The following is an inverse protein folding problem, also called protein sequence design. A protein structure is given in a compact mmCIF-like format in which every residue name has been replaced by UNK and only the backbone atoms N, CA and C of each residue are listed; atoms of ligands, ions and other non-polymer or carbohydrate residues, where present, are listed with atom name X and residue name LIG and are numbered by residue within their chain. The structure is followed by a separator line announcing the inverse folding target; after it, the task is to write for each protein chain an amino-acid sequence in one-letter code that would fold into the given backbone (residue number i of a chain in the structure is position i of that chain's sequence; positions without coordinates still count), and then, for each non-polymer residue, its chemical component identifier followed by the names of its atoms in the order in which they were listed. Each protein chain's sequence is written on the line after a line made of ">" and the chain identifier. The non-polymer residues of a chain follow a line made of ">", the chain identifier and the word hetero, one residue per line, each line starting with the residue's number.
data_IF_223002105667
#
_entry.id   IF_223002105667
#
_cell.length_a   1.000
_cell.length_b   1.000
_cell.length_c   1.000
_cell.angle_alpha   90.00
_cell.angle_beta   90.00
_cell.angle_gamma   90.00
#
_symmetry.space_group_name_H-M   'P 1'
#
loop_
_entity.id
_entity.type
_entity.pdbx_description
1 polymer ?
#
# COMPACT_ATOMS: atom_id res chain seq x y z
N UNK A 1 7.11 -22.93 23.65
CA UNK A 1 6.62 -21.84 24.94
C UNK A 1 7.68 -20.43 24.29
N UNK A 2 8.57 -20.62 24.08
CA UNK A 2 9.38 -19.01 24.18
C UNK A 2 9.01 -18.97 22.48
N UNK A 3 9.83 -19.98 21.62
CA UNK A 3 9.08 -19.56 20.00
C UNK A 3 7.71 -18.88 19.62
N UNK A 4 6.69 -19.84 20.20
CA UNK A 4 5.11 -19.54 20.42
C UNK A 4 4.61 -18.09 21.01
N UNK A 5 5.18 -17.45 21.62
CA UNK A 5 5.57 -16.06 22.56
C UNK A 5 6.04 -15.26 21.22
N UNK A 6 7.25 -15.40 20.68
CA UNK A 6 7.80 -15.19 19.65
C UNK A 6 6.89 -14.67 18.37
N UNK A 7 6.35 -15.98 18.22
CA UNK A 7 5.01 -16.13 16.46
C UNK A 7 3.86 -14.76 17.21
N UNK A 8 3.28 -14.94 18.04
CA UNK A 8 2.11 -14.02 18.90
C UNK A 8 3.02 -12.79 18.79
N UNK A 9 3.95 -12.52 18.65
CA UNK A 9 4.77 -11.33 19.25
C UNK A 9 5.15 -10.64 17.42
N UNK A 10 5.13 -11.27 16.75
CA UNK A 10 5.18 -11.28 15.37
C UNK A 10 3.61 -10.86 14.56
N UNK A 11 3.02 -11.94 15.23
CA UNK A 11 1.45 -11.39 14.90
C UNK A 11 1.27 -10.39 15.18
N UNK A 12 1.24 -9.71 16.27
CA UNK A 12 0.51 -8.90 17.24
C UNK A 12 1.66 -7.31 16.26
N UNK A 13 2.72 -6.93 15.64
CA UNK A 13 3.65 -6.60 14.80
C UNK A 13 2.66 -5.99 13.68
N UNK A 14 2.42 -7.55 12.79
CA UNK A 14 2.26 -7.29 11.13
C UNK A 14 0.43 -7.23 11.26
N UNK A 15 -0.18 -6.85 12.61
CA UNK A 15 -1.85 -6.62 12.53
C UNK A 15 -2.15 -5.38 11.84
N UNK A 16 -1.18 -4.32 11.89
CA UNK A 16 -1.07 -3.21 11.13
C UNK A 16 -1.51 -3.52 9.65
N UNK A 17 -0.64 -4.56 9.32
CA UNK A 17 0.08 -4.63 7.88
C UNK A 17 -0.93 -5.78 7.37
N UNK A 18 -2.10 -6.27 7.67
CA UNK A 18 -2.66 -7.45 7.58
C UNK A 18 -3.73 -7.39 6.46
N UNK A 19 -4.02 -6.23 6.04
CA UNK A 19 -4.70 -6.32 4.65
C UNK A 19 -3.74 -6.41 3.51
N UNK A 20 -2.50 -6.38 3.54
CA UNK A 20 -1.30 -6.36 2.71
C UNK A 20 -0.54 -7.34 2.30
N UNK A 21 -0.23 -8.28 4.12
CA UNK A 21 0.13 -9.37 4.05
C UNK A 21 -0.60 -10.19 4.94
N UNK A 22 -0.98 -10.96 4.28
CA UNK A 22 -1.59 -12.67 4.77
C UNK A 22 -0.53 -13.29 5.90
N UNK A 23 -0.71 -12.63 6.58
CA UNK A 23 0.22 -13.48 7.69
C UNK A 23 -0.48 -14.08 8.74
N UNK A 24 -1.71 -14.15 8.58
CA UNK A 24 -2.72 -15.29 9.95
C UNK A 24 -2.57 -16.24 9.29
N UNK A 25 -2.85 -17.09 8.28
CA UNK A 25 -2.74 -17.97 7.69
C UNK A 25 -1.03 -18.92 7.82
N UNK A 26 -0.11 -18.43 7.13
CA UNK A 26 1.28 -18.58 7.63
C UNK A 26 1.67 -18.70 8.63
N UNK A 27 1.35 -18.21 9.68
CA UNK A 27 1.54 -18.25 11.11
C UNK A 27 0.78 -19.25 11.76
N UNK A 28 -0.30 -19.56 11.55
CA UNK A 28 -1.16 -20.69 12.29
C UNK A 28 -0.51 -21.67 11.69
N UNK A 29 0.02 -22.24 10.62
CA UNK A 29 1.01 -22.87 10.11
C UNK A 29 2.35 -23.23 10.84
N UNK A 30 2.76 -21.85 10.81
CA UNK A 30 4.31 -22.05 11.77
C UNK A 30 4.18 -22.59 13.07
N UNK A 31 3.30 -22.32 13.57
CA UNK A 31 2.29 -22.35 15.07
C UNK A 31 2.30 -23.80 15.29
N UNK A 32 1.48 -24.43 14.69
CA UNK A 32 1.17 -26.28 14.25
C UNK A 32 2.87 -27.19 13.96
N UNK A 33 3.27 -26.64 13.10
CA UNK A 33 4.56 -27.32 13.16
C UNK A 33 5.87 -27.12 14.03
N UNK A 34 5.37 -26.01 14.76
CA UNK A 34 6.48 -25.67 15.93
C UNK A 34 5.88 -26.75 17.11
N UNK A 35 4.29 -26.98 17.45
CA UNK A 35 3.99 -28.03 18.12
C UNK A 35 4.33 -29.27 17.98
N UNK A 36 4.08 -29.23 16.38
CA UNK A 36 4.88 -31.02 16.31
C UNK A 36 6.23 -30.94 16.53
N UNK A 37 7.14 -30.44 16.16
CA UNK A 37 8.12 -30.07 16.47
C UNK A 37 8.72 -30.24 17.89
N UNK A 38 7.77 -29.76 18.85
CA UNK A 38 7.55 -29.91 20.13
C UNK A 38 7.70 -31.22 20.71
N UNK A 39 6.33 -31.54 20.15
CA UNK A 39 6.00 -33.61 20.06
C UNK A 39 7.27 -34.17 20.18
N UNK A 40 7.41 -34.20 18.83
CA UNK A 40 8.73 -34.85 18.07
C UNK A 40 9.98 -35.13 19.23
N UNK A 41 10.50 -33.46 20.43
CA UNK A 41 11.17 -33.92 20.59
C UNK A 41 10.86 -34.45 22.54
N UNK A 42 9.79 -34.18 22.66
CA UNK A 42 9.55 -35.10 23.88
C UNK A 42 9.71 -37.04 23.74
N UNK A 43 9.14 -37.00 22.50
CA UNK A 43 9.08 -38.48 21.70
C UNK A 43 10.29 -39.21 21.60
N UNK A 44 11.38 -38.45 21.90
CA UNK A 44 12.96 -38.66 20.69
C UNK A 44 12.63 -38.83 19.67
N UNK A 45 11.88 -38.51 18.88
CA UNK A 45 11.64 -38.56 17.08
C UNK A 45 12.18 -37.58 16.53
N UNK A 46 13.36 -38.40 16.67
CA UNK A 46 14.81 -36.64 15.86
C UNK A 46 14.04 -36.59 14.20
N UNK A 47 13.54 -37.74 13.84
CA UNK A 47 12.73 -37.51 12.18
C UNK A 47 11.54 -36.47 11.95
N UNK A 48 10.78 -36.67 12.46
CA UNK A 48 9.78 -35.93 12.45
C UNK A 48 9.65 -34.55 12.99
N UNK A 49 10.82 -34.47 14.23
CA UNK A 49 10.69 -33.08 14.83
C UNK A 49 11.88 -32.14 13.43
N UNK A 50 12.52 -33.05 12.78
CA UNK A 50 14.01 -32.42 11.47
C UNK A 50 12.51 -31.86 10.79
N UNK A 51 11.81 -32.45 10.45
CA UNK A 51 10.55 -32.25 9.00
C UNK A 51 9.73 -31.33 9.78
N UNK A 52 9.46 -31.27 11.12
CA UNK A 52 8.61 -30.11 11.38
C UNK A 52 9.12 -28.71 11.33
N UNK A 53 10.49 -28.54 12.04
CA UNK A 53 11.82 -27.30 11.69
C UNK A 53 11.59 -27.03 10.52
N UNK A 54 11.68 -27.82 9.50
CA UNK A 54 11.64 -27.28 8.34
C UNK A 54 10.55 -26.70 7.43
N UNK A 55 9.23 -27.37 7.53
CA UNK A 55 8.29 -26.37 7.54
C UNK A 55 8.15 -24.98 8.22
N UNK A 56 8.32 -24.87 9.34
CA UNK A 56 8.61 -23.84 10.27
C UNK A 56 9.55 -22.83 9.68
N UNK A 57 10.58 -23.04 8.96
CA UNK A 57 11.81 -22.44 8.85
C UNK A 57 10.84 -21.75 6.66
N UNK A 58 9.92 -22.57 6.13
CA UNK A 58 9.54 -22.21 4.90
C UNK A 58 8.56 -21.40 5.07
N UNK A 59 7.44 -21.67 6.01
CA UNK A 59 6.55 -20.29 5.90
C UNK A 59 7.14 -19.41 6.78
N UNK A 60 7.89 -19.35 7.73
CA UNK A 60 9.16 -18.04 7.73
C UNK A 60 9.74 -16.87 7.26
N UNK A 61 10.05 -17.52 6.05
CA UNK A 61 10.60 -17.21 4.27
C UNK A 61 9.47 -16.91 3.44
N UNK A 62 8.56 -17.63 3.66
CA UNK A 62 7.25 -16.92 2.88
C UNK A 62 6.85 -15.89 3.25
N UNK A 63 6.54 -15.48 5.00
CA UNK A 63 6.27 -14.46 5.58
C UNK A 63 7.26 -13.02 5.19
N UNK A 64 8.14 -13.61 5.27
CA UNK A 64 9.32 -12.67 5.37
C UNK A 64 9.53 -12.48 3.42
N UNK A 65 9.45 -13.11 3.15
CA UNK A 65 8.85 -12.42 1.18
C UNK A 65 7.93 -11.54 0.95
N UNK A 66 6.44 -11.97 1.78
CA UNK A 66 5.56 -11.31 1.86
C UNK A 66 5.88 -9.69 2.21
N UNK A 67 6.96 -9.59 3.63
CA UNK A 67 7.38 -8.61 4.51
C UNK A 67 8.27 -7.53 3.38
N UNK A 68 9.31 -8.97 2.57
CA UNK A 68 10.29 -7.87 1.95
C UNK A 68 9.64 -7.10 0.80
N UNK A 69 8.66 -7.63 0.24
CA UNK A 69 7.78 -7.04 -0.87
C UNK A 69 7.36 -5.57 -0.56
N UNK A 70 6.56 -6.06 0.47
CA UNK A 70 5.72 -4.34 0.96
C UNK A 70 6.88 -3.26 1.60
N UNK A 71 7.57 -3.64 2.39
CA UNK A 71 8.81 -2.58 2.80
C UNK A 71 9.28 -1.75 1.82
N UNK A 72 9.51 -1.86 1.20
CA UNK A 72 9.82 -0.57 0.34
C UNK A 72 8.74 0.28 -0.08
N UNK A 73 7.67 -0.23 -0.26
CA UNK A 73 6.23 0.68 -0.22
C UNK A 73 6.37 1.93 0.73
N UNK A 74 5.66 0.87 2.06
CA UNK A 74 5.72 1.73 3.75
C UNK A 74 6.91 2.81 3.71
N UNK A 75 8.27 2.22 3.50
CA UNK A 75 9.13 3.04 3.40
C UNK A 75 9.41 4.73 2.99
N UNK A 76 8.79 4.37 1.25
CA UNK A 76 8.56 5.11 0.18
C UNK A 76 7.63 6.13 0.66
N UNK A 77 6.57 5.82 1.69
CA UNK A 77 5.48 7.02 1.70
C UNK A 77 5.63 7.05 3.01
N UNK A 78 6.57 6.89 4.07
CA UNK A 78 7.31 7.57 4.92
C UNK A 78 7.79 8.77 4.83
N UNK A 79 8.69 8.18 3.72
CA UNK A 79 9.95 9.55 3.77
C UNK A 79 8.99 10.58 3.04
N UNK A 80 7.98 10.18 2.18
CA UNK A 80 7.03 11.53 1.41
C UNK A 80 6.61 12.34 2.72
N UNK A 81 6.03 11.10 3.52
CA UNK A 81 5.42 11.60 4.55
C UNK A 81 5.68 12.90 5.45
N UNK A 82 6.68 12.41 5.95
CA UNK A 82 7.95 13.06 6.98
C UNK A 82 8.27 14.44 6.31
N UNK A 83 8.84 14.55 5.00
CA UNK A 83 9.04 15.75 4.15
C UNK A 83 7.83 16.29 4.06
N UNK A 84 6.39 16.04 3.80
CA UNK A 84 5.07 17.18 4.24
C UNK A 84 5.02 17.21 5.61
N UNK A 85 5.56 16.85 6.86
CA UNK A 85 4.98 16.93 8.08
C UNK A 85 6.53 18.18 8.35
N UNK A 86 7.40 17.96 7.60
CA UNK A 86 8.08 18.95 7.67
C UNK A 86 8.09 20.43 6.98
N UNK A 87 7.11 20.67 6.13
CA UNK A 87 6.50 22.00 5.13
C UNK A 87 5.46 22.22 5.10
N UNK A 88 4.42 21.36 5.64
CA UNK A 88 3.20 21.56 5.96
C UNK A 88 2.61 22.83 7.19
N UNK A 89 3.78 22.47 8.40
CA UNK A 89 3.30 23.67 9.53
C UNK A 89 3.77 25.02 9.41
N UNK A 90 4.55 24.89 8.31
CA UNK A 90 5.61 26.45 7.57
C UNK A 90 3.68 27.21 7.20
N UNK A 91 3.13 26.40 6.83
CA UNK A 91 1.92 27.81 6.23
C UNK A 91 1.30 28.74 7.17
N UNK A 92 1.32 27.65 8.37
CA UNK A 92 0.73 28.59 9.91
C UNK A 92 1.36 29.87 10.35
N UNK A 93 2.68 29.48 10.66
CA UNK A 93 3.82 30.02 10.99
C UNK A 93 3.97 31.65 9.70
N UNK A 94 3.69 31.11 8.67
CA UNK A 94 3.95 32.36 7.29
C UNK A 94 2.43 33.24 7.75
N UNK A 95 1.47 32.69 7.76
CA UNK A 95 0.02 33.02 7.85
C UNK A 95 0.13 34.09 9.21
N UNK A 96 0.23 33.52 10.49
CA UNK A 96 0.88 33.78 11.48
C UNK A 96 1.04 35.39 11.63
N UNK A 97 2.92 35.24 10.79
CA UNK A 97 3.71 36.57 10.37
C UNK A 97 2.92 37.39 9.75
N UNK A 98 2.14 37.01 8.71
CA UNK A 98 1.84 38.54 7.68
C UNK A 98 0.79 38.58 8.21
N UNK A 99 -0.14 38.05 9.26
CA UNK A 99 -1.10 39.11 9.99
C UNK A 99 -0.65 39.81 10.93
N UNK A 100 0.24 39.68 11.82
CA UNK A 100 1.55 40.54 12.53
C UNK A 100 2.28 41.50 11.74
N UNK A 101 2.40 41.29 10.54
CA UNK A 101 3.14 42.45 9.42
C UNK A 101 1.77 43.46 9.44
N UNK A 102 1.09 43.10 8.87
CA UNK A 102 -0.57 43.57 8.36
C UNK A 102 -0.95 44.19 9.65
N UNK A 103 -0.83 43.83 10.80
CA UNK A 103 -1.78 44.57 12.16
C UNK A 103 -0.56 45.54 12.38
N UNK A 104 0.79 45.86 12.34
CA UNK A 104 2.14 46.58 12.61
C UNK A 104 2.20 46.12 14.29
N UNK A 105 2.18 45.13 14.31
CA UNK A 105 2.84 44.40 15.65
C UNK A 105 4.15 44.73 15.97
N UNK A 106 4.52 44.74 17.45
CA UNK A 106 5.75 45.34 17.88
C UNK A 106 6.54 43.63 17.83
N UNK A 107 7.63 43.84 17.13
CA UNK A 107 8.44 42.77 17.02
C UNK A 107 7.69 41.49 15.87
N UNK A 108 7.13 42.23 14.71
CA UNK A 108 6.82 41.06 13.79
C UNK A 108 7.66 41.08 12.51
N UNK A 109 8.14 39.95 12.30
CA UNK A 109 9.23 39.39 11.38
C UNK A 109 9.34 40.53 10.21
N UNK A 110 10.96 40.21 10.04
CA UNK A 110 11.61 41.03 9.20
C UNK A 110 10.73 40.95 7.75
N UNK A 111 10.92 41.86 6.82
CA UNK A 111 9.76 41.84 5.48
C UNK A 111 10.61 40.68 4.82
N UNK A 112 12.09 41.06 4.43
CA UNK A 112 12.78 40.46 4.10
C UNK A 112 12.42 38.79 4.41
N UNK A 113 12.82 38.58 5.62
CA UNK A 113 12.45 36.98 6.00
C UNK A 113 11.34 36.47 5.57
N UNK A 114 10.16 37.51 6.13
CA UNK A 114 8.95 36.73 5.50
C UNK A 114 8.99 36.42 4.13
N UNK A 115 9.32 36.97 3.05
CA UNK A 115 9.20 37.17 1.61
C UNK A 115 9.99 35.72 1.41
N UNK A 116 11.12 35.77 1.87
CA UNK A 116 12.30 34.12 1.85
C UNK A 116 11.42 32.97 2.15
N UNK A 117 10.74 33.40 3.24
CA UNK A 117 10.23 32.07 4.25
C UNK A 117 8.92 31.77 3.01
N UNK A 118 8.52 32.38 2.60
CA UNK A 118 7.27 32.11 1.71
C UNK A 118 7.73 31.52 0.35
N UNK A 119 8.68 32.24 -0.49
CA UNK A 119 9.14 31.67 -1.24
C UNK A 119 9.80 30.68 -1.15
N UNK A 120 10.60 29.59 -0.24
CA UNK A 120 11.03 28.61 0.33
C UNK A 120 10.06 27.73 0.36
N UNK A 121 8.44 27.90 1.11
CA UNK A 121 7.98 27.31 1.34
C UNK A 121 7.20 26.37 -0.33
N UNK A 122 7.15 27.72 -0.97
CA UNK A 122 6.51 27.77 -2.45
C UNK A 122 7.49 26.89 -3.44
N UNK A 123 8.71 26.99 -3.03
CA UNK A 123 9.89 26.21 -3.97
C UNK A 123 9.76 24.62 -3.47
N UNK A 124 9.51 24.64 -2.25
CA UNK A 124 9.92 23.20 -1.02
C UNK A 124 8.18 22.71 -1.78
N UNK A 125 6.89 22.84 -1.59
CA UNK A 125 6.09 22.26 -2.07
C UNK A 125 5.97 21.81 -3.76
N UNK A 126 6.75 22.89 -4.63
CA UNK A 126 6.71 22.77 -5.81
C UNK A 126 7.56 21.44 -6.01
N UNK A 127 8.91 21.22 -5.72
CA UNK A 127 9.39 20.48 -5.32
C UNK A 127 9.07 18.86 -5.25
N UNK A 128 8.08 18.99 -4.09
CA UNK A 128 7.53 17.70 -3.72
C UNK A 128 6.66 16.96 -5.08
N UNK A 129 5.75 18.46 -5.21
CA UNK A 129 4.70 17.71 -6.00
C UNK A 129 4.68 18.18 -7.60
N UNK A 130 5.73 19.09 -8.26
CA UNK A 130 6.07 19.10 -9.58
C UNK A 130 4.95 19.95 -10.13
N UNK A 131 4.27 20.75 -9.08
CA UNK A 131 2.98 21.98 -9.61
C UNK A 131 3.42 23.41 -9.46
N UNK A 132 3.47 24.20 -10.24
CA UNK A 132 4.48 25.23 -10.39
C UNK A 132 3.32 26.63 -9.65
N UNK A 133 1.61 26.06 -9.31
CA UNK A 133 0.91 26.61 -8.58
C UNK A 133 1.17 27.38 -7.23
N UNK A 134 1.84 26.27 -6.48
CA UNK A 134 3.16 26.69 -5.37
C UNK A 134 3.46 27.91 -5.49
N UNK A 135 4.04 27.61 -6.46
CA UNK A 135 5.23 28.64 -6.52
C UNK A 135 4.87 30.32 -7.15
N UNK A 136 3.61 29.88 -7.89
CA UNK A 136 2.18 31.40 -7.90
C UNK A 136 1.85 31.64 -6.59
N UNK A 137 1.50 30.55 -5.93
CA UNK A 137 0.88 30.88 -4.98
C UNK A 137 1.66 32.01 -3.86
N UNK A 138 3.00 31.43 -3.54
CA UNK A 138 4.30 31.96 -3.20
C UNK A 138 4.58 33.33 -3.34
N UNK A 139 4.59 33.33 -4.71
CA UNK A 139 4.78 34.88 -5.09
C UNK A 139 3.98 36.20 -5.71
N UNK A 140 2.54 35.18 -5.39
CA UNK A 140 1.39 36.12 -4.97
C UNK A 140 1.44 36.93 -3.50
N UNK A 141 1.38 36.14 -2.73
CA UNK A 141 1.96 36.34 -1.42
C UNK A 141 3.23 37.62 -0.91
N UNK A 142 4.63 37.19 -2.18
CA UNK A 142 5.33 38.14 -1.69
C UNK A 142 5.36 39.23 -2.45
N UNK A 143 4.44 39.54 -3.43
CA UNK A 143 3.54 40.52 -3.95
C UNK A 143 3.16 41.44 -3.31
N UNK A 144 2.11 40.96 -2.37
CA UNK A 144 1.22 41.98 -1.56
C UNK A 144 2.00 42.16 -0.34
N UNK A 145 3.02 42.03 0.11
CA UNK A 145 4.09 41.81 1.07
C UNK A 145 4.84 43.57 0.79
N UNK A 146 5.51 43.06 -1.22
CA UNK A 146 6.00 44.41 -1.30
C UNK A 146 5.39 45.67 -1.84
N UNK A 147 4.23 45.29 -2.22
CA UNK A 147 3.54 46.65 -2.61
C UNK A 147 2.27 47.23 -1.28
N UNK A 148 1.64 48.24 -1.55
CA UNK A 148 0.63 48.76 -0.82
C UNK A 148 -0.52 48.42 -1.86
N UNK A 149 -0.37 46.90 -0.84
CA UNK A 149 -1.75 45.92 -0.78
C UNK A 149 -3.13 46.64 -0.67
N UNK A 150 -4.35 46.16 -0.88
CA UNK A 150 -5.24 46.70 -0.25
C UNK A 150 -5.60 45.40 0.46
N UNK A 151 -6.49 45.68 1.54
CA UNK A 151 -6.79 44.56 2.48
C UNK A 151 -7.39 43.40 1.75
N UNK A 152 -7.87 42.96 0.79
CA UNK A 152 -8.71 42.47 -0.40
C UNK A 152 -7.71 41.41 -0.76
N UNK A 153 -6.74 42.23 -1.76
CA UNK A 153 -5.58 41.69 -2.13
C UNK A 153 -4.72 40.76 -1.00
N UNK A 154 -4.32 40.84 0.18
CA UNK A 154 -3.90 39.92 1.20
C UNK A 154 -4.77 39.35 1.06
N UNK A 155 -5.87 39.38 1.63
CA UNK A 155 -7.15 37.99 2.34
C UNK A 155 -6.75 37.38 0.64
N UNK A 156 -6.99 37.29 -0.14
CA UNK A 156 -6.97 36.37 -1.50
C UNK A 156 -5.47 35.67 -1.40
N UNK A 157 -4.55 36.38 -1.62
CA UNK A 157 -3.59 36.09 -1.40
C UNK A 157 -3.43 34.09 0.03
N UNK A 158 -3.79 34.82 0.74
CA UNK A 158 -4.29 34.31 2.10
C UNK A 158 -4.68 32.83 1.77
N UNK A 159 -6.16 32.99 1.47
CA UNK A 159 -6.53 31.92 1.19
C UNK A 159 -6.26 30.85 -0.04
N UNK A 160 -5.75 31.54 -1.08
CA UNK A 160 -4.60 30.79 -2.03
C UNK A 160 -3.55 30.18 -1.13
N UNK A 161 -3.17 30.58 -0.20
CA UNK A 161 -2.61 29.52 0.66
C UNK A 161 -2.95 28.84 1.81
N UNK A 162 -4.25 28.86 2.47
CA UNK A 162 -5.07 27.90 2.79
C UNK A 162 -5.52 27.11 2.08
N UNK A 163 -5.75 27.22 0.80
CA UNK A 163 -6.38 26.17 -0.35
C UNK A 163 -5.10 25.14 -0.51
N UNK A 164 -3.76 25.73 -0.40
CA UNK A 164 -2.71 24.68 -0.52
C UNK A 164 -2.68 23.57 0.18
N UNK A 165 -2.80 24.24 1.76
CA UNK A 165 -2.86 23.09 2.83
C UNK A 165 -3.67 22.68 3.33
N UNK A 166 -5.14 22.54 2.32
CA UNK A 166 -6.13 21.71 2.58
C UNK A 166 -6.02 20.71 1.57
N UNK A 167 -5.21 21.12 0.77
CA UNK A 167 -4.66 19.95 -0.21
C UNK A 167 -3.78 19.00 -0.18
N UNK A 168 -2.91 20.01 0.72
CA UNK A 168 -1.25 19.13 1.60
C UNK A 168 -2.03 18.11 2.70
N UNK A 169 -3.19 18.28 3.58
CA UNK A 169 -3.36 17.97 4.57
C UNK A 169 -4.35 16.49 3.68
N UNK A 170 -5.29 17.04 3.13
CA UNK A 170 -6.32 15.40 1.91
C UNK A 170 -5.35 14.88 1.47
N UNK A 171 -3.90 15.40 1.09
CA UNK A 171 -2.99 14.36 0.32
C UNK A 171 -2.20 13.24 0.90
N UNK A 172 -1.96 13.56 2.76
CA UNK A 172 -1.46 13.07 3.60
C UNK A 172 -2.43 11.86 3.69
N UNK A 173 -3.96 12.15 4.46
CA UNK A 173 -4.72 11.55 4.80
C UNK A 173 -4.93 10.55 3.44
N UNK A 174 -4.85 10.90 2.26
CA UNK A 174 -5.21 10.02 1.04
C UNK A 174 -4.02 8.70 1.36
N UNK A 175 -2.41 9.21 1.50
CA UNK A 175 -1.71 9.00 1.41
C UNK A 175 -1.47 7.56 2.57
N UNK A 176 -2.01 7.94 3.66
CA UNK A 176 -2.33 6.92 4.85
C UNK A 176 -3.16 6.23 4.66
N UNK A 177 -4.29 6.64 3.93
CA UNK A 177 -5.02 5.22 3.63
C UNK A 177 -4.47 4.41 2.56
N UNK A 178 -4.22 4.61 1.82
CA UNK A 178 -3.25 3.81 0.71
C UNK A 178 -2.31 2.38 1.43
N UNK A 179 -1.83 2.70 2.95
CA UNK A 179 -0.98 2.36 3.93
C UNK A 179 -1.52 1.43 4.94
N UNK A 180 -2.75 2.13 5.64
CA UNK A 180 -3.08 1.52 6.63
C UNK A 180 -4.39 0.72 6.21
N UNK A 181 -4.98 -0.12 7.25
CA UNK A 181 -6.05 -1.40 6.80
C UNK A 181 -7.38 -0.53 7.10
N UNK A 182 -7.72 -0.75 6.10
CA UNK A 182 -9.73 -0.31 5.72
C UNK A 182 -10.47 -0.71 7.32
N UNK A 183 -10.56 0.22 7.74
CA UNK A 183 -11.28 0.16 8.97
C UNK A 183 -12.62 -1.03 9.00
N UNK A 184 -12.26 -2.02 10.13
CA UNK A 184 -13.20 -3.22 10.76
C UNK A 184 -14.88 -2.96 10.49
N UNK A 185 -15.04 -4.22 9.24
CA UNK A 185 -16.35 -4.06 8.98
C UNK A 185 -17.00 -3.05 8.03
N UNK A 186 -15.90 -2.44 6.87
CA UNK A 186 -16.35 -1.83 5.57
C UNK A 186 -16.40 -3.02 4.94
N UNK A 187 -17.06 -2.92 3.67
CA UNK A 187 -16.71 -3.64 2.71
C UNK A 187 -15.47 -2.90 2.00
N UNK A 188 -14.46 -3.77 1.47
CA UNK A 188 -13.49 -3.23 0.60
C UNK A 188 -13.90 -3.31 -0.69
N UNK A 189 -14.72 -2.32 -1.06
CA UNK A 189 -14.86 -2.19 -3.03
C UNK A 189 -13.62 -2.54 -3.11
N UNK A 190 -13.55 -3.01 -4.23
CA UNK A 190 -12.51 -3.65 -5.54
C UNK A 190 -12.10 -2.04 -5.75
N UNK A 191 -10.77 -1.98 -5.76
CA UNK A 191 -9.85 -0.60 -5.78
C UNK A 191 -10.35 -0.50 -7.69
N UNK A 192 -10.47 0.96 -7.85
CA UNK A 192 -10.76 1.06 -9.17
C UNK A 192 -9.72 1.29 -9.80
N UNK A 193 -9.49 1.25 -10.88
CA UNK A 193 -8.50 1.17 -11.84
C UNK A 193 -7.14 2.47 -11.96
N UNK A 194 -7.59 3.50 -11.36
CA UNK A 194 -6.75 4.32 -11.06
C UNK A 194 -6.16 3.99 -9.44
N UNK A 195 -6.85 3.51 -8.71
CA UNK A 195 -6.02 3.04 -7.40
C UNK A 195 -4.72 1.73 -7.74
N UNK A 196 -5.72 1.53 -8.36
CA UNK A 196 -4.69 0.37 -8.88
C UNK A 196 -3.76 0.15 -9.73
N UNK A 197 -3.42 1.59 -10.72
CA UNK A 197 -2.41 2.10 -11.42
C UNK A 197 -1.49 2.88 -10.35
N UNK A 198 -1.75 3.70 -9.13
CA UNK A 198 -1.36 4.34 -8.29
C UNK A 198 -0.72 2.99 -7.24
N UNK A 199 -1.21 1.62 -6.85
CA UNK A 199 -0.48 0.83 -6.33
C UNK A 199 0.62 0.38 -7.01
N UNK A 200 0.28 0.10 -8.61
CA UNK A 200 1.99 -0.20 -9.04
C UNK A 200 2.98 1.22 -9.68
N UNK A 201 2.69 2.36 -9.39
CA UNK A 201 3.59 3.55 -9.90
C UNK A 201 4.07 2.99 -8.57
N UNK A 202 3.68 3.24 -7.42
CA UNK A 202 4.30 2.96 -6.04
C UNK A 202 5.14 1.79 -5.53
N UNK A 203 4.64 0.73 -6.10
CA UNK A 203 5.80 -0.77 -6.29
C UNK A 203 6.99 -0.05 -7.04
N UNK A 204 6.78 0.76 -8.37
CA UNK A 204 7.97 1.08 -9.17
C UNK A 204 8.56 1.45 -8.37
N UNK A 205 8.00 2.88 -7.71
CA UNK A 205 8.98 4.35 -7.64
C UNK A 205 9.97 3.49 -6.04
N UNK A 206 9.24 2.54 -5.38
CA UNK A 206 9.50 2.30 -4.43
C UNK A 206 10.93 1.71 -4.10
N UNK A 207 10.80 0.65 -5.30
CA UNK A 207 11.96 -0.28 -5.77
C UNK A 207 13.11 0.30 -6.61
N UNK A 208 12.66 1.27 -7.01
CA UNK A 208 13.68 2.59 -8.06
C UNK A 208 14.52 3.26 -6.65
N UNK A 209 14.22 3.50 -5.63
CA UNK A 209 14.57 4.67 -4.66
C UNK A 209 15.68 3.96 -3.80
N UNK A 210 15.14 2.32 -3.99
CA UNK A 210 15.85 1.21 -3.48
C UNK A 210 17.38 1.16 -4.07
N UNK A 211 17.16 1.35 -5.27
CA UNK A 211 17.82 0.92 -6.67
C UNK A 211 19.03 2.24 -6.63
N UNK A 212 18.09 3.67 -6.24
CA UNK A 212 18.64 4.62 -6.59
C UNK A 212 19.98 4.81 -5.25
N UNK A 213 19.54 4.04 -3.98
CA UNK A 213 20.65 3.80 -2.90
C UNK A 213 21.51 3.62 -2.89
N UNK A 214 21.38 2.27 -3.56
CA UNK A 214 22.58 1.15 -4.16
C UNK A 214 23.25 1.87 -4.85
N UNK A 215 23.25 2.21 -5.85
CA UNK A 215 23.65 3.00 -7.07
C UNK A 215 25.02 3.99 -6.61
N UNK A 216 24.52 4.90 -5.57
CA UNK A 216 25.08 5.51 -5.01
C UNK A 216 26.47 4.65 -3.88
N UNK A 217 26.47 3.87 -3.75
CA UNK A 217 27.40 3.20 -3.06
C UNK A 217 27.81 2.07 -3.07
N UNK A 218 26.85 1.50 -4.55
CA UNK A 218 27.78 0.69 -5.10
C UNK A 218 29.55 0.37 -5.59
N UNK A 219 30.05 -1.00 -5.78
CA UNK A 219 31.68 -0.56 -6.41
C UNK A 219 31.39 -0.68 -8.03
N UNK A 220 32.05 -0.29 -8.51
CA UNK A 220 31.90 -0.26 -10.08
C UNK A 220 31.85 -1.75 -10.99
N UNK A 221 32.81 -2.56 -10.05
CA UNK A 221 32.12 -4.12 -10.81
C UNK A 221 30.92 -4.74 -10.51
N UNK A 222 29.84 -4.08 -9.38
CA UNK A 222 28.70 -4.28 -9.39
C UNK A 222 27.95 -3.46 -10.38
N UNK A 223 28.15 -2.97 -11.31
CA UNK A 223 27.25 -1.51 -11.53
C UNK A 223 26.39 -2.08 -12.96
N UNK A 224 26.85 -4.14 -13.59
CA UNK A 224 26.15 -4.00 -14.26
C UNK A 224 25.13 -4.83 -14.26
N UNK A 225 24.96 -5.39 -11.89
CA UNK A 225 23.90 -6.22 -12.13
C UNK A 225 22.77 -4.74 -11.97
N UNK A 226 23.04 -3.81 -11.24
CA UNK A 226 22.01 -2.64 -11.00
C UNK A 226 21.66 -2.29 -12.65
N UNK A 227 22.41 -2.00 -13.50
CA UNK A 227 21.86 -2.08 -15.07
C UNK A 227 20.49 -3.36 -15.02
N UNK A 228 20.66 -4.32 -14.55
CA UNK A 228 19.44 -5.49 -15.04
C UNK A 228 18.45 -5.04 -13.90
N UNK A 229 18.80 -4.04 -13.06
CA UNK A 229 17.48 -4.27 -12.23
C UNK A 229 16.49 -2.83 -12.64
N UNK A 230 17.71 -2.37 -12.89
CA UNK A 230 16.88 -1.26 -13.22
C UNK A 230 15.98 -1.04 -14.98
N UNK A 231 16.77 -1.77 -15.61
CA UNK A 231 15.82 -2.27 -17.05
C UNK A 231 14.73 -3.08 -16.70
N UNK A 232 14.68 -3.73 -15.40
CA UNK A 232 13.76 -4.59 -15.27
C UNK A 232 12.34 -3.28 -14.40
N UNK A 233 12.82 -2.27 -13.45
CA UNK A 233 11.86 -1.39 -13.33
C UNK A 233 11.62 -0.57 -14.52
N UNK A 234 12.02 -0.27 -15.45
CA UNK A 234 11.88 0.48 -16.60
C UNK A 234 10.69 -0.59 -17.60
N UNK A 235 10.94 -1.60 -17.22
CA UNK A 235 9.75 -2.58 -18.09
C UNK A 235 8.25 -2.30 -17.22
N UNK A 236 8.38 -2.63 -15.87
CA UNK A 236 7.49 -2.70 -15.32
C UNK A 236 6.92 -1.15 -15.58
N UNK A 237 7.78 0.20 -15.43
CA UNK A 237 7.16 1.94 -15.32
C UNK A 237 6.67 1.90 -16.96
N UNK A 238 6.91 1.11 -18.21
CA UNK A 238 6.23 0.80 -19.06
C UNK A 238 4.89 -0.20 -19.33
N UNK A 239 4.49 -0.87 -18.48
CA UNK A 239 3.23 -1.15 -18.45
C UNK A 239 2.39 -0.22 -17.75
N UNK A 240 2.54 0.56 -16.96
CA UNK A 240 2.02 2.02 -16.85
C UNK A 240 1.47 3.13 -17.49
N UNK A 241 2.05 2.58 -18.95
CA UNK A 241 1.56 3.03 -19.79
C UNK A 241 0.43 2.44 -20.49
N UNK A 242 -0.39 3.77 -20.90
CA UNK A 242 -1.53 2.82 -21.64
C UNK A 242 -1.15 2.40 -22.94
N UNK A 243 -1.80 1.36 -22.67
CA UNK A 243 -1.37 -0.06 -24.11
C UNK A 243 -1.44 0.58 -25.20
N UNK A 244 -0.78 1.27 -26.20
CA UNK A 244 -0.68 1.94 -27.33
C UNK A 244 -2.33 0.33 -28.24
N UNK A 245 -3.06 0.62 -28.59
CA UNK A 245 -3.86 0.18 -29.41
C UNK A 245 -2.97 -0.52 -30.06
N UNK A 246 -3.08 -1.62 -30.15
CA UNK A 246 -2.43 -2.94 -31.22
C UNK A 246 -3.69 -3.56 -31.17
N UNK A 247 -4.32 -3.14 -32.01
CA UNK A 247 -5.22 -4.42 -32.51
C UNK A 247 -4.35 -4.14 -34.35
N UNK A 248 -3.65 -5.01 -34.06
CA UNK A 248 -2.86 -5.89 -34.97
C UNK A 248 -4.16 -6.54 -35.93
N UNK A 249 -4.85 -6.07 -36.33
CA UNK A 249 -5.63 -6.65 -37.66
C UNK A 249 -4.50 -8.00 -38.25
N UNK A 250 -4.68 -9.36 -37.49
CA UNK A 250 -4.64 -10.66 -38.53
C UNK A 250 -4.96 -10.37 -40.23
N UNK A 251 -4.58 -10.91 -40.99
CA UNK A 251 -5.22 -10.28 -42.51
C UNK A 251 -5.66 -12.30 -42.69
N UNK A 252 -6.92 -12.08 -42.03
CA UNK A 252 -7.22 -13.27 -42.63
C UNK A 252 -9.40 -13.62 -42.49
N UNK A 253 -9.36 -13.26 -43.23
CA UNK A 253 -10.89 -14.12 -43.75
C UNK A 253 -12.16 -13.97 -42.85
N UNK A 254 -13.18 -12.89 -42.68
CA UNK A 254 -14.58 -13.48 -43.14
C UNK A 254 -15.33 -12.29 -44.16
N UNK A 255 -15.34 -12.41 -45.48
CA UNK A 255 -16.25 -11.60 -46.19
C UNK A 255 -17.39 -12.18 -45.57
N UNK A 256 -18.34 -11.31 -44.89
CA UNK A 256 -19.70 -11.27 -44.15
C UNK A 256 -20.27 -10.19 -45.46
N UNK A 257 -21.13 -10.93 -46.10
CA UNK A 257 -22.33 -10.35 -47.39
C UNK A 257 -23.26 -9.30 -46.50
N UNK A 258 -23.24 -8.11 -46.40
CA UNK A 258 -24.18 -7.09 -45.92
C UNK A 258 -25.72 -6.86 -47.01
N UNK A 259 -26.87 -7.57 -46.46
CA UNK A 259 -28.26 -7.12 -46.66
C UNK A 259 -28.59 -5.76 -46.44
N UNK A 260 -29.08 -4.71 -47.37
CA UNK A 260 -29.16 -3.51 -47.05
C UNK A 260 -30.70 -3.44 -46.13
N UNK A 261 -30.54 -3.10 -44.72
CA UNK A 261 -32.01 -2.62 -44.22
C UNK A 261 -32.22 -2.90 -42.68
N UNK A 262 -31.56 -2.51 -42.02
CA UNK A 262 -32.34 -1.62 -40.58
C UNK A 262 -31.95 -1.19 -40.22
N UNK A 263 -32.43 0.36 -40.13
CA UNK A 263 -32.09 1.47 -39.23
C UNK A 263 -31.74 1.24 -37.80
N UNK A 264 -30.55 1.51 -37.68
CA UNK A 264 -29.82 1.65 -35.77
C UNK A 264 -29.26 2.16 -35.62
N UNK A 265 -29.55 3.30 -34.69
CA UNK A 265 -28.93 4.32 -34.05
C UNK A 265 -27.58 3.55 -33.50
N UNK A 266 -26.74 3.91 -34.28
CA UNK A 266 -25.03 3.87 -33.34
C UNK A 266 -24.85 4.04 -32.61
N UNK A 267 -24.85 5.15 -31.33
CA UNK A 267 -24.12 5.89 -30.62
C UNK A 267 -22.46 5.73 -31.16
N UNK A 268 -22.29 7.09 -31.40
CA UNK A 268 -20.73 6.80 -31.35
C UNK A 268 -19.91 6.74 -30.29
N UNK A 269 -19.26 5.89 -29.81
CA UNK A 269 -18.54 5.16 -28.74
C UNK A 269 -17.21 6.11 -29.07
N UNK A 270 -17.30 7.03 -28.54
CA UNK A 270 -16.29 7.96 -28.51
C UNK A 270 -14.92 7.04 -28.15
N UNK A 271 -14.32 7.25 -28.98
CA UNK A 271 -13.25 6.63 -28.96
C UNK A 271 -11.87 7.40 -27.82
N UNK A 272 -12.17 7.16 -26.97
CA UNK A 272 -11.19 7.94 -26.20
C UNK A 272 -9.59 7.94 -26.27
N UNK A 273 -9.30 8.81 -26.44
CA UNK A 273 -7.48 8.34 -27.04
C UNK A 273 -6.89 8.61 -25.60
N UNK A 274 -6.65 7.31 -24.93
CA UNK A 274 -6.39 7.16 -23.87
C UNK A 274 -4.20 7.67 -23.95
N UNK A 275 -4.06 8.98 -24.39
CA UNK A 275 -2.49 9.75 -23.90
C UNK A 275 -1.88 8.94 -22.52
N UNK A 276 -0.80 8.47 -22.64
CA UNK A 276 -0.47 8.39 -21.78
C UNK A 276 0.22 9.31 -20.91
N UNK A 277 0.22 9.33 -19.33
CA UNK A 277 0.58 10.02 -18.73
C UNK A 277 1.63 10.68 -18.69
N UNK A 278 1.67 12.49 -18.59
CA UNK A 278 3.14 12.77 -19.34
C UNK A 278 4.12 12.25 -17.63
N UNK A 279 3.58 12.52 -16.81
CA UNK A 279 5.15 11.98 -15.46
C UNK A 279 5.34 10.33 -15.94
N UNK A 280 4.38 9.59 -16.01
CA UNK A 280 4.57 8.11 -16.18
C UNK A 280 5.88 7.97 -17.89
N UNK A 281 5.58 9.09 -18.52
CA UNK A 281 5.98 8.57 -19.76
C UNK A 281 7.34 8.99 -19.54
N UNK A 282 7.54 10.27 -18.94
CA UNK A 282 8.74 11.10 -18.47
C UNK A 282 9.48 9.92 -17.59
N UNK A 283 8.90 9.84 -16.43
CA UNK A 283 9.81 8.78 -15.49
C UNK A 283 10.52 7.40 -16.90
N UNK A 284 9.30 6.59 -17.58
CA UNK A 284 9.71 5.62 -18.33
C UNK A 284 11.21 5.81 -19.17
N UNK A 285 11.26 7.36 -20.07
CA UNK A 285 12.13 7.39 -20.49
C UNK A 285 13.57 7.72 -19.81
N UNK A 286 13.66 8.02 -18.62
CA UNK A 286 14.34 8.42 -17.65
C UNK A 286 14.89 6.91 -16.81
N UNK A 287 14.19 6.30 -16.84
CA UNK A 287 14.97 4.95 -16.39
C UNK A 287 15.26 4.49 -17.27
N UNK A 288 14.73 4.43 -18.59
CA UNK A 288 15.87 4.08 -19.38
C UNK A 288 17.19 5.03 -20.15
N UNK A 289 17.32 5.80 -19.54
CA UNK A 289 18.59 6.75 -19.50
C UNK A 289 19.35 5.85 -18.52
N UNK A 290 18.55 5.89 -17.45
CA UNK A 290 19.65 5.06 -16.73
C UNK A 290 20.15 3.77 -16.42
N UNK A 291 19.50 3.30 -17.22
CA UNK A 291 20.05 1.73 -17.58
C UNK A 291 21.20 2.05 -18.55
N UNK A 292 21.43 3.25 -19.43
CA UNK A 292 22.44 2.84 -20.49
C UNK A 292 23.36 3.87 -19.69
N UNK A 293 23.53 4.74 -18.76
CA UNK A 293 24.26 5.56 -17.90
C UNK A 293 24.98 4.16 -17.13
N UNK A 294 24.16 3.42 -16.65
CA UNK A 294 25.16 1.95 -15.68
C UNK A 294 25.89 1.36 -16.72
N UNK A 295 25.39 0.78 -17.73
CA UNK A 295 25.42 -0.07 -18.91
C UNK A 295 27.38 0.85 -19.52
N UNK A 296 27.17 1.77 -18.90
CA UNK A 296 28.38 2.66 -19.89
C UNK A 296 29.33 2.78 -18.40
N UNK A 297 28.60 2.56 -17.53
CA UNK A 297 29.79 2.87 -16.26
C UNK A 297 29.50 4.34 -15.73
N UNK A 298 28.69 4.70 -16.52
CA UNK A 298 28.58 6.29 -15.78
C UNK A 298 27.59 6.44 -14.54
N UNK A 299 28.02 6.36 -13.41
CA UNK A 299 27.57 6.74 -12.07
C UNK A 299 26.51 7.74 -12.14
N UNK A 300 27.50 8.71 -11.98
CA UNK A 300 26.80 10.09 -11.62
C UNK A 300 25.81 10.70 -12.89
N UNK A 301 26.03 10.56 -13.87
CA UNK A 301 25.03 10.47 -14.81
C UNK A 301 23.92 9.94 -14.65
N UNK A 302 24.01 8.38 -14.24
CA UNK A 302 23.01 7.44 -14.13
C UNK A 302 22.45 8.39 -12.80
N UNK A 303 22.48 8.36 -11.70
CA UNK A 303 21.98 9.12 -10.90
C UNK A 303 21.81 10.48 -10.86
N UNK A 304 21.84 10.77 -11.82
CA UNK A 304 20.85 12.19 -12.67
C UNK A 304 19.57 11.90 -13.28
N UNK A 305 19.83 10.64 -13.89
CA UNK A 305 18.69 10.08 -14.52
C UNK A 305 17.47 9.56 -13.72
N UNK A 306 18.31 8.68 -12.84
CA UNK A 306 17.62 7.97 -11.39
C UNK A 306 16.43 9.50 -10.59
N UNK A 307 17.17 10.47 -10.49
CA UNK A 307 16.75 11.66 -9.57
C UNK A 307 15.37 12.30 -10.58
N UNK A 308 15.66 12.08 -11.75
CA UNK A 308 14.41 12.60 -12.77
C UNK A 308 13.04 11.76 -12.49
N UNK A 309 13.46 10.30 -13.04
CA UNK A 309 12.50 9.21 -12.81
C UNK A 309 12.11 8.70 -11.46
N UNK A 310 12.57 9.50 -10.16
CA UNK A 310 12.15 9.53 -8.95
C UNK A 310 10.68 10.43 -9.01
N UNK A 311 11.65 11.94 -9.11
CA UNK A 311 10.27 12.79 -9.21
C UNK A 311 8.94 12.72 -10.36
N UNK A 312 9.26 12.51 -11.18
CA UNK A 312 8.44 12.18 -12.55
C UNK A 312 7.84 11.19 -11.78
N UNK A 313 7.84 9.99 -10.72
CA UNK A 313 7.09 8.98 -10.41
C UNK A 313 6.74 9.63 -9.12
N UNK A 314 6.88 10.25 -8.61
CA UNK A 314 6.20 10.90 -7.20
C UNK A 314 5.32 12.03 -7.40
N UNK A 315 5.50 12.99 -8.44
CA UNK A 315 4.42 13.95 -9.18
C UNK A 315 3.15 12.95 -9.52
N UNK A 316 3.63 12.06 -10.57
CA UNK A 316 2.50 11.02 -10.66
C UNK A 316 1.88 10.57 -9.25
N UNK A 317 2.27 9.70 -8.46
CA UNK A 317 1.69 9.37 -7.53
C UNK A 317 1.03 10.08 -6.41
N UNK A 318 1.26 11.19 -6.34
CA UNK A 318 0.61 12.54 -5.36
C UNK A 318 -0.59 13.20 -6.27
N UNK A 319 -0.32 13.77 -7.28
CA UNK A 319 -1.54 14.16 -8.33
C UNK A 319 -2.63 13.00 -8.32
N UNK A 320 -2.34 11.97 -9.11
CA UNK A 320 -3.49 10.71 -8.92
C UNK A 320 -3.95 10.28 -7.53
N UNK A 321 -2.94 10.04 -6.33
CA UNK A 321 -3.91 10.35 -4.61
C UNK A 321 -4.68 11.36 -4.26
N UNK A 322 -4.62 12.23 -4.44
CA UNK A 322 -5.38 13.73 -4.74
C UNK A 322 -6.62 13.42 -5.36
N UNK A 323 -6.50 12.88 -6.41
CA UNK A 323 -7.24 12.76 -7.57
C UNK A 323 -8.39 11.82 -7.08
N UNK A 324 -8.52 10.61 -6.99
CA UNK A 324 -8.45 9.57 -7.12
C UNK A 324 -8.88 8.57 -5.74
N UNK A 325 -7.96 8.89 -4.65
CA UNK A 325 -8.26 8.16 -3.28
C UNK A 325 -9.08 8.69 -2.08
N UNK A 326 -10.32 8.60 -2.07
CA UNK A 326 -11.50 9.14 -1.17
C UNK A 326 -11.44 8.06 -0.05
N UNK A 327 -11.17 8.89 1.20
CA UNK A 327 -10.89 8.16 2.10
C UNK A 327 -12.47 8.07 2.35
N UNK A 328 -12.97 6.75 2.90
CA UNK A 328 -14.43 6.33 3.36
C UNK A 328 -14.69 7.61 4.92
N UNK A 329 -15.77 7.96 4.89
CA UNK A 329 -15.90 8.86 6.12
C UNK A 329 -16.01 7.50 7.38
N UNK A 330 -15.14 8.40 8.28
CA UNK A 330 -15.33 7.49 9.23
C UNK A 330 -16.95 6.92 9.99
N UNK A 331 -17.35 5.45 10.35
CA UNK A 331 -18.28 4.57 10.52
C UNK A 331 -18.83 5.50 11.67
N UNK A 332 -20.41 5.78 11.80
CA UNK A 332 -20.94 6.19 12.74
C UNK A 332 -20.51 5.46 14.07
N UNK A 333 -20.32 6.16 15.03
CA UNK A 333 -19.96 5.69 16.28
C UNK A 333 -20.92 4.38 16.71
N UNK A 334 -20.17 3.66 16.76
CA UNK A 334 -21.32 1.76 17.43
C UNK A 334 -21.78 2.53 19.18
N UNK A 335 -22.91 1.75 18.81
CA UNK A 335 -23.87 1.94 19.96
C UNK A 335 -22.98 0.93 21.12
N UNK A 336 -23.10 1.42 22.10
CA UNK A 336 -22.04 0.75 23.36
C UNK A 336 -22.64 -0.25 23.17
N UNK A 337 -21.34 -1.06 23.27
CA UNK A 337 -21.41 -2.64 23.37
C UNK A 337 -22.46 -3.00 24.57
N UNK A 338 -23.41 -4.64 24.01
CA UNK A 338 -24.35 -4.51 25.28
C UNK A 338 -23.12 -5.03 26.62
N UNK A 339 -23.49 -4.60 27.82
CA UNK A 339 -22.48 -4.86 28.85
C UNK A 339 -22.44 -6.36 29.02
N UNK A 340 -21.08 -6.74 29.31
CA UNK A 340 -20.36 -7.86 29.59
C UNK A 340 -20.99 -8.47 30.45
N UNK A 341 -22.07 -8.05 30.85
CA UNK A 341 -22.63 -8.65 32.48
C UNK A 341 -24.30 -9.66 32.45
N UNK A 342 -24.07 -10.11 31.29
CA UNK A 342 -25.58 -10.60 30.74
C UNK A 342 -24.66 -12.35 30.66
N UNK A 343 -25.17 -12.99 32.09
CA UNK A 343 -24.72 -14.48 32.30
C UNK A 343 -25.80 -15.23 31.43
N UNK A 344 -25.41 -16.23 30.67
CA UNK A 344 -26.51 -17.27 29.91
C UNK A 344 -26.98 -18.30 31.40
N UNK A 345 -28.07 -18.77 30.14
CA UNK A 345 -28.96 -19.83 31.36
C UNK A 345 -28.05 -21.30 31.30
N UNK A 346 -27.86 -22.00 32.36
CA UNK A 346 -27.43 -23.38 32.18
C UNK A 346 -28.08 -24.18 32.12
N UNK A 347 -29.12 -24.01 31.06
CA UNK A 347 -29.87 -24.98 30.60
C UNK A 347 -29.25 -25.94 29.28
N UNK A 348 -28.60 -24.72 28.44
CA UNK A 348 -27.60 -25.45 27.36
C UNK A 348 -26.56 -25.99 27.32
N UNK A 349 -25.92 -25.89 28.54
CA UNK A 349 -24.44 -27.08 28.54
C UNK A 349 -24.50 -27.79 28.90
N UNK A 350 -25.59 -28.55 29.52
CA UNK A 350 -25.67 -29.93 30.12
C UNK A 350 -25.26 -31.34 29.16
N UNK A 351 -25.49 -30.88 27.79
CA UNK A 351 -24.94 -31.98 26.52
C UNK A 351 -23.30 -31.83 26.83
N UNK A 352 -22.75 -31.07 27.21
CA UNK A 352 -21.36 -30.80 27.09
C UNK A 352 -20.35 -31.50 28.33
N UNK A 353 -21.06 -31.85 29.51
CA UNK A 353 -20.77 -32.51 30.35
C UNK A 353 -19.44 -33.52 29.91
N UNK A 354 -18.32 -33.93 30.59
CA UNK A 354 -17.83 -35.12 30.82
C UNK A 354 -18.50 -36.43 31.73
N UNK A 355 -18.82 -37.54 30.66
CA UNK A 355 -19.70 -38.28 31.13
C UNK A 355 -20.84 -38.72 30.15
N UNK A 356 -21.81 -37.93 29.87
CA UNK A 356 -23.12 -37.48 29.16
C UNK A 356 -23.07 -38.68 28.39
N UNK A 357 -22.44 -38.98 27.70
CA UNK A 357 -22.47 -40.47 26.45
C UNK A 357 -21.72 -41.44 27.38
N UNK A 358 -23.01 -42.41 27.33
CA UNK A 358 -22.32 -43.81 27.39
C UNK A 358 -22.12 -45.22 26.60
N UNK A 359 -20.90 -45.73 25.96
CA UNK A 359 -20.96 -46.13 25.41
C UNK A 359 -19.01 -46.78 25.50
N UNK A 360 -18.95 -48.17 25.29
CA UNK A 360 -17.52 -48.66 25.47
C UNK A 360 -16.51 -48.62 24.09
N UNK A 361 -15.63 -48.82 24.13
CA UNK A 361 -14.40 -47.61 22.96
C UNK A 361 -14.05 -49.56 22.42
N UNK A 362 -14.05 -49.68 21.21
CA UNK A 362 -13.71 -50.81 20.57
C UNK A 362 -12.28 -51.41 21.14
N UNK A 363 -11.74 -52.38 21.05
CA UNK A 363 -10.54 -52.89 21.62
C UNK A 363 -9.86 -52.88 20.30
N UNK A 364 -8.76 -51.73 20.17
CA UNK A 364 -7.67 -51.72 19.07
C UNK A 364 -7.31 -50.18 19.01
N UNK A 365 -7.50 -49.22 19.87
CA UNK A 365 -7.06 -47.91 20.19
C UNK A 365 -6.85 -46.93 18.39
N UNK A 366 -7.25 -46.97 17.49
CA UNK A 366 -7.10 -46.35 16.30
C UNK A 366 -8.53 -46.16 15.78
N UNK A 367 -8.94 -45.59 15.20
CA UNK A 367 -10.11 -44.91 14.55
C UNK A 367 -10.17 -44.43 13.65
N UNK A 368 -11.12 -45.26 12.76
CA UNK A 368 -10.87 -45.27 10.94
C UNK A 368 -10.27 -43.58 10.33
N UNK A 369 -10.75 -42.74 11.16
CA UNK A 369 -10.89 -41.15 11.35
C UNK A 369 -9.55 -40.44 10.65
N UNK A 370 -8.17 -41.14 11.47
CA UNK A 370 -7.22 -40.93 11.33
C UNK A 370 -6.19 -40.89 10.09
N UNK A 371 -6.82 -41.86 9.35
CA UNK A 371 -6.54 -42.38 7.76
C UNK A 371 -7.52 -41.55 6.28
N UNK A 372 -8.06 -41.47 6.79
CA UNK A 372 -8.90 -40.11 6.01
C UNK A 372 -8.25 -38.34 5.79
N UNK A 373 -7.36 -38.58 7.10
CA UNK A 373 -6.99 -36.80 7.12
C UNK A 373 -5.60 -36.31 6.15
N UNK A 374 -5.07 -37.42 5.62
CA UNK A 374 -4.11 -37.67 4.37
C UNK A 374 -4.28 -37.26 3.47
N UNK A 375 -5.59 -38.25 2.63
CA UNK A 375 -5.77 -38.15 1.32
C UNK A 375 -6.79 -37.02 0.98
N UNK A 376 -7.59 -36.12 1.97
CA UNK A 376 -8.35 -35.41 2.18
C UNK A 376 -7.80 -34.10 1.86
N UNK A 377 -6.17 -33.70 2.24
CA UNK A 377 -5.94 -32.22 2.38
C UNK A 377 -5.76 -31.94 1.24
N UNK A 378 -5.33 -32.68 -0.13
CA UNK A 378 -5.05 -31.71 -1.08
C UNK A 378 -6.61 -31.69 -2.07
N UNK A 379 -7.55 -32.17 -1.65
CA UNK A 379 -8.75 -31.81 -2.31
C UNK A 379 -9.70 -31.05 -1.40
N UNK A 380 -9.49 -30.59 0.06
CA UNK A 380 -9.63 -29.66 0.56
C UNK A 380 -8.86 -28.69 0.42
N UNK A 381 -8.01 -28.33 0.05
CA UNK A 381 -7.30 -26.99 -0.30
C UNK A 381 -7.91 -26.40 -1.41
N UNK A 382 -8.34 -27.35 -2.43
CA UNK A 382 -8.72 -26.75 -3.87
C UNK A 382 -10.40 -26.33 -3.36
N UNK A 383 -11.15 -27.30 -2.79
CA UNK A 383 -12.10 -27.06 -2.71
C UNK A 383 -12.78 -25.51 -1.63
N UNK A 384 -11.80 -25.59 -0.96
CA UNK A 384 -11.64 -24.74 0.32
C UNK A 384 -11.56 -23.11 -0.25
N UNK A 385 -11.02 -23.30 -1.46
CA UNK A 385 -10.69 -21.98 -1.83
C UNK A 385 -11.56 -21.58 -3.08
N UNK A 386 -13.09 -22.73 -3.39
CA UNK A 386 -13.87 -22.14 -4.50
C UNK A 386 -15.33 -22.21 -3.67
N UNK A 387 -15.53 -22.70 -2.52
CA UNK A 387 -17.21 -22.94 -1.85
C UNK A 387 -17.36 -22.61 -0.92
N UNK A 388 -16.56 -21.58 0.28
CA UNK A 388 -16.89 -20.85 1.44
C UNK A 388 -17.30 -19.75 1.78
N UNK A 389 -18.29 -19.55 1.83
CA UNK A 389 -19.37 -17.80 2.16
C UNK A 389 -18.55 -18.06 3.44
N UNK A 390 -17.96 -16.47 3.66
CA UNK A 390 -17.34 -16.28 5.19
C UNK A 390 -18.26 -16.28 6.21
N UNK A 391 -19.38 -16.91 6.18
CA UNK A 391 -20.40 -16.57 7.39
C UNK A 391 -20.22 -18.32 8.22
N UNK A 392 -18.98 -19.30 7.63
CA UNK A 392 -18.98 -20.16 8.49
C UNK A 392 -17.41 -20.48 8.79
N UNK A 393 -16.88 -19.55 8.47
CA UNK A 393 -15.18 -19.47 8.87
C UNK A 393 -15.11 -19.14 10.25
N UNK A 394 -16.25 -17.93 10.73
CA UNK A 394 -16.28 -17.79 12.51
C UNK A 394 -16.76 -18.85 13.20
N UNK A 395 -17.74 -19.84 12.43
CA UNK A 395 -18.02 -21.08 13.23
C UNK A 395 -16.84 -22.04 13.32
N UNK A 396 -16.21 -21.78 12.56
CA UNK A 396 -14.92 -23.07 12.81
C UNK A 396 -13.99 -22.70 13.14
N UNK A 397 -13.48 -21.60 13.28
CA UNK A 397 -12.71 -20.82 14.62
C UNK A 397 -13.42 -21.15 16.23
N UNK A 398 -14.13 -20.83 16.43
CA UNK A 398 -14.57 -21.17 17.57
C UNK A 398 -14.74 -22.55 17.88
N UNK A 399 -15.50 -23.10 17.75
CA UNK A 399 -15.18 -24.72 17.48
C UNK A 399 -13.67 -24.99 17.73
N UNK A 400 -12.71 -24.89 16.97
CA UNK A 400 -11.28 -25.11 17.31
C UNK A 400 -10.11 -24.42 18.06
N UNK A 401 -11.01 -23.61 18.65
CA UNK A 401 -10.38 -22.69 19.73
C UNK A 401 -11.45 -23.45 21.09
N UNK A 402 -12.43 -24.16 21.00
CA UNK A 402 -12.71 -24.95 22.35
C UNK A 402 -12.67 -25.98 22.37
N UNK A 403 -11.36 -26.67 21.83
CA UNK A 403 -10.73 -27.87 21.80
C UNK A 403 -9.80 -27.62 22.06
N UNK A 404 -8.65 -26.59 22.35
CA UNK A 404 -7.54 -25.95 22.72
C UNK A 404 -7.24 -25.90 24.38
N UNK A 405 -8.61 -25.96 25.15
CA UNK A 405 -8.29 -26.52 26.22
C UNK A 405 -8.97 -27.86 26.64
#
# INVERSE_FOLDING_TARGET
>A
KNLIHAVDAVLTSLDPMAHRIESGTVMVFAKEDMDAAAIGLEEDDIEETIDAQSFVVESLQELRGKIDKVTPEYRYILEVTEFMYGVVPQNAVIRNEMNQWRNQVENAANVEELKKKTEKFGNDLQKLTGEERYVDTASGLVDVISEEASESEIDEALDGLVADTEDMQLLMENLAYLITPPPLGVVVEEPSKEVKMIYAALSVASHHKDLFRNTQIVKPDQMANLAVLQRKLASECKFLLPALSTNSLEPGEQQIDIEPGLDSDVEETEIISIQPHPNIKSAHRHLIEAVAKLESGGRDAAIISQKKADDALRYFILEYTLKYVAVPPPAPPADPAPSDDALPDDSELQLFLPGSLTGKRPKGGRVEWEVLGRRDRAALNENFARELPLEYRAILKDYYEQLTE
#
